data_IF_308436240493
#
_entry.id   IF_308436240493
#
_cell.length_a   1.000
_cell.length_b   1.000
_cell.length_c   1.000
_cell.angle_alpha   90.00
_cell.angle_beta   90.00
_cell.angle_gamma   90.00
#
_symmetry.space_group_name_H-M   'P 1'
#
loop_
_entity.id
_entity.type
_entity.pdbx_description
1 polymer ?
#
# COMPACT_ATOMS: atom_id res chain seq x y z
N UNK A 1 -8.14 -9.64 -18.46
CA UNK A 1 -7.88 -11.03 -17.44
C UNK A 1 -8.49 -10.14 -15.90
N UNK A 2 -8.96 -10.39 -15.26
CA UNK A 2 -10.08 -10.27 -13.98
C UNK A 2 -8.83 -10.61 -12.95
N UNK A 3 -7.82 -8.85 -12.63
CA UNK A 3 -7.09 -8.20 -12.01
C UNK A 3 -6.95 -6.62 -11.91
N UNK A 4 -5.53 -7.01 -10.85
CA UNK A 4 -5.07 -5.34 -10.77
C UNK A 4 -4.00 -5.49 -11.28
N UNK A 5 -3.76 -4.16 -12.22
CA UNK A 5 -2.66 -3.61 -12.32
C UNK A 5 -1.15 -2.81 -11.13
N UNK A 6 -0.48 -3.38 -10.42
CA UNK A 6 0.42 -2.71 -10.07
C UNK A 6 1.78 -2.56 -10.51
N UNK A 7 2.79 -1.47 -9.35
CA UNK A 7 3.94 -1.34 -9.72
C UNK A 7 4.61 -0.71 -8.35
N UNK A 8 5.50 -1.61 -7.95
CA UNK A 8 6.28 -0.27 -7.24
C UNK A 8 6.96 1.03 -7.31
N UNK A 9 6.22 2.31 -6.67
CA UNK A 9 7.07 3.16 -6.77
C UNK A 9 8.55 3.52 -7.13
N UNK A 10 9.18 2.65 -6.72
CA UNK A 10 11.04 2.31 -7.07
C UNK A 10 11.13 1.18 -8.13
N UNK A 11 10.20 0.58 -8.85
CA UNK A 11 10.47 0.27 -10.46
C UNK A 11 9.49 0.93 -11.45
N UNK A 12 9.97 0.28 -12.32
CA UNK A 12 9.36 0.86 -13.73
C UNK A 12 8.19 -0.19 -14.38
N UNK A 13 8.75 -1.69 -14.33
CA UNK A 13 7.96 -2.55 -14.42
C UNK A 13 6.49 -2.91 -13.40
N UNK A 14 5.33 -3.23 -14.48
CA UNK A 14 4.22 -3.61 -13.85
C UNK A 14 4.27 -4.92 -13.69
N UNK A 15 3.36 -5.82 -12.61
CA UNK A 15 3.28 -6.46 -12.34
C UNK A 15 1.14 -6.96 -11.90
N UNK A 16 0.92 -8.32 -11.96
CA UNK A 16 -0.74 -8.37 -11.87
C UNK A 16 -1.18 -9.15 -10.52
N UNK A 17 -1.89 -8.87 -9.67
CA UNK A 17 -2.66 -9.46 -8.88
C UNK A 17 -4.04 -9.50 -9.27
N UNK A 18 -4.36 -11.18 -9.49
CA UNK A 18 -5.19 -11.76 -9.89
C UNK A 18 -6.34 -12.39 -9.08
N UNK A 19 -7.64 -12.16 -8.86
CA UNK A 19 -8.65 -12.82 -7.84
C UNK A 19 -10.09 -12.49 -8.68
N UNK A 20 -10.84 -13.42 -7.88
CA UNK A 20 -11.85 -13.89 -8.22
C UNK A 20 -13.15 -12.46 -7.49
N UNK A 21 -13.75 -11.77 -8.64
CA UNK A 21 -14.62 -10.55 -7.89
C UNK A 21 -14.44 -9.35 -9.15
N UNK A 22 -15.59 -8.54 -8.60
CA UNK A 22 -15.44 -7.07 -9.61
C UNK A 22 -14.71 -6.62 -8.63
N UNK A 23 -14.60 -6.42 -7.05
CA UNK A 23 -13.46 -5.56 -6.17
C UNK A 23 -12.79 -6.70 -5.65
N UNK A 24 -11.44 -5.73 -5.05
CA UNK A 24 -11.10 -6.61 -3.52
C UNK A 24 -10.97 -5.70 -2.90
N UNK A 25 -10.68 -6.16 -1.41
CA UNK A 25 -10.37 -5.00 -0.29
C UNK A 25 -8.69 -4.94 -0.56
N UNK A 26 -8.47 -3.59 0.66
CA UNK A 26 -7.13 -3.61 0.56
C UNK A 26 -6.38 -4.41 0.97
N UNK A 27 -6.76 -4.82 2.00
CA UNK A 27 -6.53 -5.50 3.36
C UNK A 27 -5.58 -7.04 2.20
N UNK A 28 -6.91 -7.57 1.27
CA UNK A 28 -6.42 -8.70 0.33
C UNK A 28 -5.73 -8.73 -0.76
N UNK A 29 -5.64 -7.27 -1.05
CA UNK A 29 -4.94 -6.66 -2.18
C UNK A 29 -3.23 -6.90 -1.81
N UNK A 30 -2.95 -6.00 -0.42
CA UNK A 30 -1.67 -6.33 0.25
C UNK A 30 -1.42 -7.39 0.72
N UNK A 31 -2.04 -8.49 1.11
CA UNK A 31 -1.61 -9.30 1.63
C UNK A 31 -1.24 -10.38 -0.15
N UNK A 32 -1.85 -10.17 -0.68
CA UNK A 32 -1.33 -10.76 -2.13
C UNK A 32 -0.70 -10.19 -2.80
N UNK A 33 -0.15 -9.20 -3.30
CA UNK A 33 0.85 -8.15 -3.36
C UNK A 33 2.21 -8.83 -2.89
N UNK A 34 2.24 -8.82 -0.77
CA UNK A 34 3.18 -9.10 0.09
C UNK A 34 3.72 -10.60 -0.47
N UNK A 35 3.15 -11.83 -0.61
CA UNK A 35 2.96 -12.92 -0.89
C UNK A 35 4.00 -13.21 -2.12
N UNK A 36 3.08 -12.41 -3.11
CA UNK A 36 3.43 -12.85 -4.36
C UNK A 36 5.03 -11.95 -4.59
N UNK A 37 5.69 -11.28 -3.95
CA UNK A 37 6.64 -10.27 -3.79
C UNK A 37 7.89 -10.70 -2.71
N UNK A 38 7.40 -11.67 -2.03
CA UNK A 38 8.26 -12.63 -1.17
C UNK A 38 8.20 -11.62 0.47
N UNK A 39 7.77 -10.49 0.62
CA UNK A 39 7.95 -9.64 1.37
C UNK A 39 7.23 -10.14 2.37
N UNK A 40 8.09 -9.81 3.57
CA UNK A 40 7.95 -10.27 5.17
C UNK A 40 7.29 -9.62 6.20
N UNK A 41 5.76 -9.96 6.09
CA UNK A 41 4.83 -8.83 6.82
C UNK A 41 5.49 -8.14 8.45
N UNK A 42 6.57 -8.76 9.20
CA UNK A 42 6.75 -8.07 10.54
C UNK A 42 8.44 -7.05 10.20
N UNK A 43 8.55 -6.64 9.09
CA UNK A 43 9.42 -6.14 8.61
C UNK A 43 8.84 -4.83 8.03
N UNK A 44 7.65 -5.09 6.99
CA UNK A 44 7.16 -3.94 6.61
C UNK A 44 5.74 -4.34 6.59
N UNK A 45 5.12 -3.13 5.56
CA UNK A 45 3.79 -3.05 4.73
C UNK A 45 3.79 -2.28 3.91
N UNK A 46 2.80 -2.43 3.21
CA UNK A 46 2.37 -1.68 1.95
C UNK A 46 1.69 -0.40 2.08
N UNK A 47 1.90 1.05 1.86
CA UNK A 47 0.70 1.84 1.21
C UNK A 47 0.47 1.46 0.08
N UNK A 48 -0.94 2.10 -0.23
CA UNK A 48 -1.47 1.62 -1.73
C UNK A 48 -2.14 3.19 -2.12
N UNK A 49 -1.41 3.57 -3.76
CA UNK A 49 -2.38 5.01 -4.19
C UNK A 49 -2.99 4.54 -5.47
N UNK A 50 -3.82 4.85 -5.72
CA UNK A 50 -4.49 4.73 -7.21
C UNK A 50 -3.85 5.38 -8.45
N UNK A 51 -3.13 4.57 -9.24
CA UNK A 51 -2.30 5.23 -10.26
C UNK A 51 -2.80 6.46 -10.80
N UNK A 52 -3.99 6.74 -11.17
CA UNK A 52 -5.04 7.83 -12.03
C UNK A 52 -5.15 9.18 -11.40
N UNK A 53 -5.91 8.61 -9.87
CA UNK A 53 -5.86 9.80 -8.81
C UNK A 53 -5.55 10.24 -8.53
N UNK A 54 -4.24 9.48 -8.23
CA UNK A 54 -3.15 9.47 -7.21
C UNK A 54 -3.72 9.44 -5.35
N UNK A 55 -4.75 9.18 -5.63
CA UNK A 55 -5.27 9.48 -4.34
C UNK A 55 -4.74 7.95 -3.14
N UNK A 56 -5.18 7.98 -1.96
CA UNK A 56 -3.99 6.59 -0.80
C UNK A 56 -5.12 6.00 -0.81
N UNK A 57 -5.70 4.44 -0.45
CA UNK A 57 -6.35 3.84 0.07
C UNK A 57 -6.12 3.54 1.69
N UNK A 58 -6.63 4.27 2.48
CA UNK A 58 -6.10 4.27 3.78
C UNK A 58 -6.83 2.97 5.09
N UNK A 59 -8.33 2.63 4.52
CA UNK A 59 -9.49 2.05 4.91
C UNK A 59 -9.15 0.55 4.32
N UNK A 60 -8.74 -0.11 5.42
CA UNK A 60 -8.23 -1.65 5.16
C UNK A 60 -9.46 -2.27 4.52
N UNK A 61 -10.82 -2.07 4.86
CA UNK A 61 -11.66 -2.70 3.97
C UNK A 61 -12.42 -1.54 2.57
N UNK A 62 -11.67 -0.56 2.37
CA UNK A 62 -12.06 -0.44 0.81
C UNK A 62 -12.10 -1.03 -0.13
N UNK A 63 -12.96 -1.27 -0.91
CA UNK A 63 -13.06 -1.60 -2.13
C UNK A 63 -12.50 -1.66 -3.33
N UNK A 64 -11.65 -2.16 -3.78
CA UNK A 64 -10.87 -1.70 -5.36
C UNK A 64 -11.19 -2.14 -6.29
N UNK A 65 -11.69 -1.96 -7.13
CA UNK A 65 -12.76 -2.37 -8.52
C UNK A 65 -11.13 -3.08 -9.19
N UNK A 66 -11.81 -4.25 -10.00
CA UNK A 66 -11.11 -4.58 -10.96
C UNK A 66 -10.47 -3.46 -11.92
N UNK A 67 -9.47 -3.88 -12.48
CA UNK A 67 -9.17 -3.31 -13.68
C UNK A 67 -8.34 -1.76 -13.68
N UNK A 68 -8.28 -1.92 -12.32
CA UNK A 68 -7.57 -0.74 -11.33
C UNK A 68 -6.26 -0.67 -11.41
N UNK A 69 -5.69 0.32 -11.63
CA UNK A 69 -4.00 0.77 -11.74
C UNK A 69 -3.45 1.39 -10.21
N UNK A 70 -2.34 0.63 -9.48
CA UNK A 70 -2.13 1.29 -8.20
C UNK A 70 -0.86 1.16 -7.97
N UNK A 71 -0.16 1.99 -7.26
CA UNK A 71 1.30 1.93 -7.01
C UNK A 71 1.40 2.17 -5.93
N UNK A 72 2.56 1.08 -5.79
CA UNK A 72 2.42 0.47 -4.11
C UNK A 72 4.15 0.91 -3.48
N UNK A 73 3.94 1.36 -2.33
CA UNK A 73 5.44 1.90 -1.52
C UNK A 73 4.91 0.51 -0.40
N UNK A 74 6.61 0.62 -0.54
CA UNK A 74 6.99 -0.33 1.23
C UNK A 74 6.94 0.94 2.27
N UNK A 75 6.07 0.41 3.60
CA UNK A 75 6.40 1.14 4.82
C UNK A 75 7.55 0.41 5.76
N UNK A 76 7.94 0.61 6.31
CA UNK A 76 7.93 -0.10 7.70
C UNK A 76 7.14 -0.49 8.70
N UNK A 77 7.07 -1.81 9.10
CA UNK A 77 6.09 -2.58 10.11
C UNK A 77 6.48 -1.49 11.73
N UNK A 78 5.12 -1.52 11.55
CA UNK A 78 4.54 0.01 12.61
C UNK A 78 4.10 1.54 11.99
N UNK A 79 4.32 1.51 10.17
CA UNK A 79 4.23 2.74 9.75
C UNK A 79 3.16 3.50 9.84
N UNK A 80 2.40 3.33 10.59
CA UNK A 80 1.06 4.40 11.01
C UNK A 80 1.74 4.69 12.22
N UNK A 81 2.21 5.92 12.18
CA UNK A 81 2.04 6.18 13.78
C UNK A 81 0.90 6.35 15.11
N UNK A 82 0.90 6.12 16.04
CA UNK A 82 -0.47 6.42 16.89
C UNK A 82 -1.57 7.23 16.57
N UNK A 83 -2.27 7.13 15.61
CA UNK A 83 -3.72 7.58 15.25
C UNK A 83 -3.51 7.83 13.41
N UNK A 84 -3.46 6.96 12.54
CA UNK A 84 -3.55 7.35 11.40
C UNK A 84 -2.86 8.43 10.66
N UNK A 85 -1.50 8.90 11.05
CA UNK A 85 -0.79 10.11 10.53
C UNK A 85 -0.16 9.66 9.11
N UNK A 86 -0.06 10.11 8.19
CA UNK A 86 1.07 9.79 7.37
C UNK A 86 2.34 9.27 7.63
N UNK A 87 2.89 8.47 7.01
CA UNK A 87 4.52 8.78 7.57
C UNK A 87 5.33 9.45 7.33
N UNK A 88 5.81 10.66 7.02
CA UNK A 88 6.19 11.26 6.79
C UNK A 88 5.86 12.39 7.89
N UNK A 89 4.26 12.63 7.85
CA UNK A 89 4.58 13.38 9.49
C UNK A 89 4.57 12.61 10.62
N UNK A 90 4.59 11.64 10.81
CA UNK A 90 4.83 10.60 12.27
C UNK A 90 6.29 10.65 11.99
N UNK A 91 7.20 11.16 11.33
CA UNK A 91 8.61 11.09 11.53
C UNK A 91 9.35 12.30 11.38
N UNK A 92 8.75 13.43 10.97
CA UNK A 92 8.78 15.07 11.14
C UNK A 92 8.57 15.64 12.81
N UNK A 93 7.53 14.55 13.08
CA UNK A 93 6.86 14.27 14.23
C UNK A 93 8.00 14.50 15.46
N UNK A 94 8.40 12.78 15.14
CA UNK A 94 9.76 12.38 16.35
C UNK A 94 10.62 12.84 15.81
N UNK A 95 11.27 13.63 14.69
CA UNK A 95 12.26 14.35 14.90
C UNK A 95 12.25 16.23 15.74
N UNK A 96 10.89 16.37 15.60
CA UNK A 96 10.77 17.78 16.50
C UNK A 96 10.87 17.74 17.65
N UNK A 97 10.26 16.04 18.26
CA UNK A 97 10.51 16.05 19.86
C UNK A 97 11.62 15.23 20.11
N UNK A 98 12.99 15.10 19.28
CA UNK A 98 14.50 14.54 19.69
C UNK A 98 14.94 16.35 19.99
N UNK A 99 14.78 17.73 19.16
CA UNK A 99 15.36 18.18 19.16
C UNK A 99 14.87 19.18 20.43
N UNK A 100 14.36 18.72 21.28
CA UNK A 100 13.00 19.35 23.06
C UNK A 100 13.78 18.39 24.01
#
# INVERSE_FOLDING_TARGET
LKCIQYRFFSKLEHSFVTFDGLHITLTELKKKIMAKEHLKAPNCDLQITNADTLEEYLDDEVEIPRHSSVIVRRTPAGGVGPGGKPFIVYVYYLYIKRLN
#
